data_IF_559485365425
#
_entry.id   IF_559485365425
#
_cell.length_a   1.000
_cell.length_b   1.000
_cell.length_c   1.000
_cell.angle_alpha   90.00
_cell.angle_beta   90.00
_cell.angle_gamma   90.00
#
_symmetry.space_group_name_H-M   'P 1'
#
loop_
_entity.id
_entity.type
_entity.pdbx_description
1 polymer ?
#
# COMPACT_ATOMS: atom_id res chain seq x y z
N UNK A 1 -1.76 57.45 -7.87
CA UNK A 1 -2.71 57.81 -6.82
C UNK A 1 -3.29 59.02 -6.52
N UNK A 2 -4.27 59.38 -7.07
CA UNK A 2 -4.88 61.07 -6.95
C UNK A 2 -4.80 61.47 -5.52
N UNK A 3 -4.23 62.74 -5.01
CA UNK A 3 -5.06 63.26 -3.74
C UNK A 3 -6.58 63.48 -3.51
N UNK A 4 -7.29 63.76 -4.56
CA UNK A 4 -8.46 63.89 -4.13
C UNK A 4 -9.11 62.01 -3.59
N UNK A 5 -8.80 61.25 -4.27
CA UNK A 5 -9.01 59.50 -4.25
C UNK A 5 -8.68 59.17 -2.97
N UNK A 6 -7.68 59.23 -2.69
CA UNK A 6 -7.37 59.02 -1.38
C UNK A 6 -8.24 59.64 0.15
N UNK A 7 -8.45 61.26 -0.31
CA UNK A 7 -9.05 61.84 0.59
C UNK A 7 -10.68 61.10 1.03
N UNK A 8 -11.15 60.37 -0.36
CA UNK A 8 -12.41 59.97 -0.35
C UNK A 8 -12.58 58.54 0.29
N UNK A 9 -11.15 57.84 0.28
CA UNK A 9 -10.91 56.37 0.94
C UNK A 9 -10.74 56.77 2.28
N UNK A 10 -10.06 57.78 2.78
CA UNK A 10 -10.48 58.41 4.52
C UNK A 10 -11.62 58.58 4.94
N UNK A 11 -12.18 59.55 4.15
CA UNK A 11 -13.39 59.70 4.64
C UNK A 11 -14.13 58.55 4.70
N UNK A 12 -14.25 57.82 3.77
CA UNK A 12 -15.60 56.94 4.12
C UNK A 12 -15.01 55.73 4.58
N UNK A 13 -13.79 55.36 5.03
CA UNK A 13 -13.48 54.45 6.25
C UNK A 13 -13.51 54.76 7.53
N UNK A 14 -13.78 56.05 7.78
CA UNK A 14 -13.69 56.87 8.79
C UNK A 14 -15.11 56.67 9.50
N UNK A 15 -15.95 57.19 8.55
CA UNK A 15 -17.51 56.90 8.33
C UNK A 15 -17.76 55.59 8.98
N UNK A 16 -16.94 54.61 8.31
CA UNK A 16 -17.30 53.04 8.38
C UNK A 16 -17.12 52.63 9.46
N UNK A 17 -15.89 53.16 9.97
CA UNK A 17 -15.62 52.68 11.38
C UNK A 17 -16.42 53.13 12.63
N UNK A 18 -16.80 54.42 12.13
CA UNK A 18 -18.17 55.14 13.63
C UNK A 18 -19.20 54.35 13.27
N UNK A 19 -20.02 53.87 12.28
CA UNK A 19 -20.67 53.14 11.94
C UNK A 19 -21.28 51.83 13.00
N UNK A 20 -20.31 51.08 12.52
CA UNK A 20 -19.43 49.83 12.84
C UNK A 20 -19.14 49.93 14.33
N UNK A 21 -18.66 50.62 15.56
CA UNK A 21 -18.24 51.02 16.52
C UNK A 21 -20.01 51.75 17.08
N UNK A 22 -21.00 52.20 16.43
CA UNK A 22 -22.11 52.57 17.32
C UNK A 22 -22.89 51.35 17.02
N UNK A 23 -23.14 50.29 15.79
CA UNK A 23 -23.93 49.21 16.03
C UNK A 23 -22.99 48.28 16.89
N UNK A 24 -22.06 48.06 17.36
CA UNK A 24 -21.30 47.00 18.06
C UNK A 24 -21.91 47.70 20.07
N UNK A 25 -21.65 48.59 20.06
CA UNK A 25 -21.66 49.54 21.46
C UNK A 25 -22.83 50.22 21.88
N UNK A 26 -23.83 50.39 20.98
CA UNK A 26 -24.35 51.20 21.33
C UNK A 26 -24.03 53.15 21.42
N UNK A 27 -25.17 53.78 21.38
CA UNK A 27 -24.93 55.07 21.47
C UNK A 27 -24.50 55.48 22.85
N UNK A 28 -23.16 55.28 23.52
CA UNK A 28 -22.29 56.04 24.24
C UNK A 28 -20.51 56.09 24.43
N UNK A 29 -20.13 57.05 23.97
CA UNK A 29 -19.29 57.52 24.58
C UNK A 29 -18.07 57.43 25.27
N UNK A 30 -17.50 55.97 24.73
CA UNK A 30 -15.84 55.37 25.51
C UNK A 30 -15.19 55.41 24.05
N UNK A 31 -14.00 55.92 24.05
CA UNK A 31 -12.43 55.96 23.20
C UNK A 31 -12.11 55.06 23.55
N UNK A 32 -12.21 53.53 23.30
CA UNK A 32 -11.84 52.45 23.41
C UNK A 32 -12.06 51.67 22.13
N UNK A 33 -10.78 51.93 21.10
CA UNK A 33 -10.70 51.15 20.27
C UNK A 33 -10.86 49.91 20.31
N UNK A 34 -12.07 49.42 19.93
CA UNK A 34 -12.04 47.31 19.65
C UNK A 34 -11.38 46.59 18.50
N UNK A 35 -10.79 47.36 18.15
CA UNK A 35 -9.89 47.05 16.60
C UNK A 35 -8.71 46.15 16.71
N UNK A 36 -8.26 46.40 18.13
CA UNK A 36 -6.98 45.48 18.64
C UNK A 36 -7.69 43.99 18.83
N UNK A 37 -8.63 43.67 19.38
CA UNK A 37 -9.22 42.28 19.18
C UNK A 37 -9.79 41.76 18.35
N UNK A 38 -10.21 42.24 17.32
CA UNK A 38 -10.97 41.54 16.04
C UNK A 38 -9.68 41.74 14.71
N UNK A 39 -8.10 42.26 15.42
CA UNK A 39 -7.16 42.21 14.53
C UNK A 39 -6.21 41.08 14.88
N UNK A 40 -6.61 40.61 16.17
CA UNK A 40 -5.97 38.95 16.81
C UNK A 40 -6.96 38.34 16.44
N UNK A 41 -8.18 38.38 16.24
CA UNK A 41 -9.04 37.28 16.32
C UNK A 41 -9.03 36.56 14.54
N UNK A 42 -8.70 38.04 13.83
CA UNK A 42 -8.79 37.47 11.84
C UNK A 42 -7.05 37.02 11.93
N UNK A 43 -5.96 37.06 12.39
CA UNK A 43 -4.77 36.65 12.29
C UNK A 43 -4.93 35.47 13.44
N UNK A 44 -5.37 35.16 14.50
CA UNK A 44 -5.64 33.75 14.85
C UNK A 44 -5.97 32.55 13.61
N UNK A 45 -7.14 33.52 12.72
CA UNK A 45 -8.07 32.47 12.13
C UNK A 45 -7.14 31.77 11.05
N UNK A 46 -6.51 32.88 10.63
CA UNK A 46 -5.73 32.92 9.69
C UNK A 46 -4.70 31.76 9.99
N UNK A 47 -3.94 32.29 10.88
CA UNK A 47 -2.50 30.96 11.21
C UNK A 47 -3.29 29.89 11.39
N UNK A 48 -4.41 29.75 12.25
CA UNK A 48 -4.82 27.98 12.45
C UNK A 48 -5.25 27.40 10.94
N UNK A 49 -6.02 28.05 9.82
CA UNK A 49 -5.86 27.81 8.40
C UNK A 49 -4.53 27.56 7.87
N UNK A 50 -3.50 28.26 7.98
CA UNK A 50 -2.48 27.54 7.21
C UNK A 50 -2.10 26.57 8.22
N UNK A 51 -1.77 26.21 9.56
CA UNK A 51 -1.52 25.42 10.18
C UNK A 51 -2.59 23.89 10.20
N UNK A 52 -3.84 24.04 9.79
CA UNK A 52 -4.64 23.33 9.09
C UNK A 52 -3.68 22.92 7.71
N UNK A 53 -4.21 23.48 6.78
CA UNK A 53 -3.26 23.02 5.68
C UNK A 53 -2.35 22.43 5.44
N UNK A 54 -1.13 22.76 6.18
CA UNK A 54 0.29 21.76 6.21
C UNK A 54 0.02 20.42 6.81
N UNK A 55 -0.72 20.42 8.12
CA UNK A 55 -0.92 19.20 8.26
C UNK A 55 -1.60 18.24 7.87
N UNK A 56 -2.89 18.59 6.67
CA UNK A 56 -3.39 18.44 5.83
C UNK A 56 -2.33 17.90 4.48
N UNK A 57 -1.66 18.75 4.21
CA UNK A 57 -0.77 18.10 2.86
C UNK A 57 -0.07 17.54 3.45
N UNK A 58 0.91 17.71 4.59
CA UNK A 58 1.75 16.55 5.18
C UNK A 58 1.44 15.43 5.69
N UNK A 59 0.24 15.29 6.28
CA UNK A 59 -0.29 13.53 6.15
C UNK A 59 -0.67 12.58 4.73
N UNK A 60 -1.33 13.82 4.17
CA UNK A 60 -1.66 12.96 2.77
C UNK A 60 -0.07 12.82 2.14
N UNK A 61 0.93 13.76 2.11
CA UNK A 61 2.45 13.20 1.67
C UNK A 61 2.78 11.81 2.12
N UNK A 62 2.96 11.90 3.07
CA UNK A 62 3.28 10.45 4.03
C UNK A 62 2.26 9.31 3.92
N UNK A 63 1.12 9.35 3.72
CA UNK A 63 0.03 8.45 3.62
C UNK A 63 0.74 7.73 2.06
N UNK A 64 0.64 8.89 1.10
CA UNK A 64 0.87 8.45 -0.76
C UNK A 64 2.42 7.67 -1.02
N UNK A 65 3.11 8.14 0.20
CA UNK A 65 4.77 7.57 -0.01
C UNK A 65 4.48 6.36 0.82
N UNK A 66 3.56 5.95 1.72
CA UNK A 66 3.59 4.36 2.50
C UNK A 66 2.87 3.73 1.50
N UNK A 67 1.90 4.14 0.93
CA UNK A 67 1.14 3.15 -0.25
C UNK A 67 2.11 2.75 -1.36
N UNK A 68 3.09 3.70 -1.76
CA UNK A 68 3.89 3.74 -2.83
C UNK A 68 5.42 2.53 -2.20
N UNK A 69 5.59 2.18 -0.93
CA UNK A 69 6.54 1.74 -0.38
C UNK A 69 6.21 0.27 -0.60
N UNK A 70 4.61 0.16 0.37
CA UNK A 70 4.04 -1.35 0.20
C UNK A 70 4.29 -1.86 -1.19
N UNK A 71 3.47 -1.18 -2.08
CA UNK A 71 3.10 -1.63 -3.53
C UNK A 71 4.93 -1.75 -3.84
N UNK A 72 5.61 -0.96 -3.94
CA UNK A 72 6.95 -1.42 -4.31
C UNK A 72 7.96 -2.28 -3.88
N UNK A 73 7.80 -3.05 -2.12
CA UNK A 73 8.19 -3.87 -1.84
C UNK A 73 7.69 -5.14 -2.18
N UNK A 74 6.42 -5.35 -2.56
CA UNK A 74 5.49 -6.77 -2.99
C UNK A 74 5.72 -6.54 -4.38
N UNK A 75 5.80 -5.39 -5.09
CA UNK A 75 6.85 -5.87 -6.83
C UNK A 75 8.12 -6.52 -6.79
N UNK A 76 8.66 -6.04 -5.85
CA UNK A 76 10.11 -6.15 -5.42
C UNK A 76 10.51 -7.54 -5.24
N UNK A 77 9.63 -7.93 -3.85
CA UNK A 77 9.53 -9.32 -3.85
C UNK A 77 8.85 -10.10 -4.85
N UNK A 78 7.90 -10.09 -5.63
CA UNK A 78 7.32 -11.06 -6.65
C UNK A 78 8.27 -10.44 -7.51
N UNK A 79 9.13 -9.61 -8.04
CA UNK A 79 10.15 -9.80 -8.63
C UNK A 79 11.20 -10.69 -8.31
N UNK A 80 11.94 -10.56 -7.09
CA UNK A 80 12.68 -11.32 -6.46
C UNK A 80 12.27 -12.89 -6.53
N UNK A 81 11.41 -13.20 -6.49
CA UNK A 81 10.54 -14.69 -6.55
C UNK A 81 10.80 -14.88 -7.86
N UNK A 82 10.68 -14.22 -8.79
CA UNK A 82 10.40 -14.53 -10.76
C UNK A 82 11.49 -14.70 -10.76
N UNK A 83 12.80 -13.62 -10.36
CA UNK A 83 14.13 -13.57 -10.80
C UNK A 83 15.13 -14.15 -10.32
N UNK A 84 14.76 -15.11 -8.92
CA UNK A 84 15.91 -15.95 -8.81
C UNK A 84 15.23 -17.52 -8.79
N UNK A 85 15.02 -18.50 -10.25
CA UNK A 85 15.06 -19.64 -10.39
C UNK A 85 16.62 -19.71 -10.62
N UNK A 86 17.03 -21.49 -9.87
CA UNK A 86 18.25 -21.78 -9.68
C UNK A 86 18.21 -21.67 -11.08
N UNK A 87 19.42 -21.05 -11.64
CA UNK A 87 20.09 -21.32 -13.07
C UNK A 87 20.72 -22.85 -13.67
N UNK A 88 19.88 -23.41 -14.57
CA UNK A 88 20.73 -24.95 -15.47
C UNK A 88 22.36 -23.99 -15.41
N UNK A 89 23.01 -24.94 -14.69
CA UNK A 89 24.80 -24.94 -15.32
C UNK A 89 24.78 -26.27 -15.42
N UNK A 90 26.39 -26.69 -15.74
CA UNK A 90 27.01 -27.56 -16.52
C UNK A 90 27.31 -28.37 -15.79
N UNK A 91 26.97 -28.06 -14.27
CA UNK A 91 27.13 -29.57 -13.06
C UNK A 91 25.45 -29.38 -12.76
N UNK A 92 24.24 -29.06 -13.05
CA UNK A 92 23.19 -29.13 -12.60
C UNK A 92 21.91 -28.42 -13.85
N UNK A 93 22.11 -29.19 -14.94
CA UNK A 93 21.62 -29.36 -16.24
C UNK A 93 20.01 -29.23 -15.88
N UNK A 94 19.18 -28.37 -16.89
CA UNK A 94 17.64 -28.76 -17.03
C UNK A 94 17.72 -29.94 -17.65
N UNK A 95 16.49 -30.36 -17.36
CA UNK A 95 16.07 -31.45 -18.06
C UNK A 95 15.16 -31.16 -19.45
N UNK A 96 15.26 -31.36 -20.44
CA UNK A 96 14.46 -30.77 -21.69
C UNK A 96 13.44 -30.85 -21.91
N UNK A 97 12.46 -32.51 -21.36
CA UNK A 97 11.31 -32.42 -21.06
C UNK A 97 10.97 -31.92 -19.82
N UNK A 98 10.95 -31.72 -19.10
CA UNK A 98 10.11 -31.79 -17.23
C UNK A 98 10.80 -29.70 -17.23
N UNK A 99 11.96 -29.22 -17.71
CA UNK A 99 12.25 -27.80 -17.47
C UNK A 99 12.71 -28.20 -15.33
N UNK A 100 12.68 -29.38 -15.09
CA UNK A 100 13.54 -29.19 -13.53
C UNK A 100 15.19 -29.48 -14.14
N UNK A 101 15.94 -29.16 -12.76
CA UNK A 101 17.33 -29.05 -12.70
C UNK A 101 17.55 -30.41 -12.56
N UNK A 102 18.73 -31.21 -13.26
CA UNK A 102 19.24 -32.67 -12.93
C UNK A 102 20.15 -32.39 -11.78
N UNK A 103 20.24 -32.89 -10.97
CA UNK A 103 21.61 -33.16 -9.83
C UNK A 103 22.13 -34.19 -9.59
N UNK A 104 23.40 -34.35 -10.59
CA UNK A 104 23.68 -35.75 -10.95
C UNK A 104 24.92 -36.27 -10.01
N UNK A 105 25.09 -35.50 -8.64
CA UNK A 105 25.66 -35.92 -7.56
C UNK A 105 24.40 -36.86 -6.29
N UNK A 106 23.31 -36.52 -6.66
CA UNK A 106 22.32 -36.92 -5.73
C UNK A 106 21.62 -37.87 -6.57
N UNK A 107 21.38 -37.40 -8.05
CA UNK A 107 20.58 -38.06 -8.63
C UNK A 107 19.04 -37.76 -8.94
N UNK A 108 18.43 -36.57 -7.93
CA UNK A 108 17.65 -36.26 -7.78
C UNK A 108 16.73 -35.12 -8.85
N UNK A 109 16.03 -35.19 -9.14
CA UNK A 109 15.25 -33.79 -9.75
C UNK A 109 15.09 -32.35 -8.45
N UNK A 110 15.47 -31.07 -9.41
CA UNK A 110 15.24 -30.04 -8.37
C UNK A 110 14.44 -29.24 -9.12
N UNK A 111 13.58 -28.49 -8.46
CA UNK A 111 12.75 -27.11 -9.24
C UNK A 111 13.04 -25.97 -8.93
N UNK A 112 13.64 -25.44 -10.16
CA UNK A 112 14.47 -24.28 -10.47
C UNK A 112 13.78 -22.82 -9.63
N UNK A 113 12.43 -23.44 -9.49
CA UNK A 113 11.68 -22.39 -9.00
C UNK A 113 11.79 -22.13 -7.47
N UNK A 114 11.33 -23.43 -6.42
CA UNK A 114 11.68 -23.48 -4.94
C UNK A 114 12.49 -23.96 -5.05
N UNK A 115 13.23 -24.72 -5.57
CA UNK A 115 14.70 -25.38 -5.11
C UNK A 115 14.72 -26.79 -4.81
N UNK A 116 13.00 -27.13 -4.40
CA UNK A 116 12.31 -28.40 -3.31
C UNK A 116 12.98 -29.83 -4.55
N UNK A 117 13.53 -30.78 -3.91
CA UNK A 117 13.90 -31.59 -4.47
C UNK A 117 12.28 -32.66 -5.31
N UNK A 118 12.14 -32.89 -6.45
CA UNK A 118 11.26 -33.27 -7.02
C UNK A 118 11.36 -34.75 -6.91
N UNK A 119 10.84 -35.36 -6.93
CA UNK A 119 10.41 -37.08 -7.51
C UNK A 119 10.53 -37.14 -9.06
N UNK A 120 11.35 -38.35 -9.23
CA UNK A 120 11.67 -38.35 -11.24
C UNK A 120 10.10 -39.01 -11.33
N UNK A 121 10.00 -40.05 -10.69
CA UNK A 121 8.94 -40.99 -11.54
C UNK A 121 7.53 -40.63 -11.22
N UNK A 122 7.25 -39.48 -9.48
CA UNK A 122 5.85 -38.71 -10.01
C UNK A 122 5.63 -37.47 -10.83
N UNK A 123 6.90 -36.97 -10.31
CA UNK A 123 7.18 -35.55 -11.18
C UNK A 123 6.72 -34.30 -9.48
N UNK A 124 6.59 -35.29 -8.44
CA UNK A 124 5.85 -34.02 -7.02
C UNK A 124 6.82 -33.68 -6.18
N UNK A 125 7.22 -32.43 -5.82
CA UNK A 125 7.99 -31.84 -5.41
C UNK A 125 7.57 -32.01 -3.27
N UNK A 126 8.79 -32.15 -2.77
CA UNK A 126 8.86 -31.95 -1.02
C UNK A 126 9.35 -31.01 -0.80
N UNK A 127 8.56 -30.44 0.00
CA UNK A 127 9.02 -29.49 0.61
C UNK A 127 9.80 -28.99 2.32
N UNK A 128 10.75 -28.27 2.78
CA UNK A 128 11.50 -29.23 3.93
C UNK A 128 10.32 -29.48 4.97
N UNK A 129 8.74 -29.31 5.54
CA UNK A 129 8.50 -29.65 6.27
C UNK A 129 7.66 -31.35 6.04
N UNK A 130 7.87 -31.69 4.63
CA UNK A 130 7.49 -32.92 4.34
C UNK A 130 6.13 -33.27 3.26
N UNK A 131 5.53 -31.99 3.60
CA UNK A 131 4.34 -32.00 2.33
C UNK A 131 4.89 -32.08 0.69
N UNK A 132 3.57 -32.84 0.48
CA UNK A 132 4.32 -32.84 -1.16
C UNK A 132 3.21 -31.61 -2.27
N UNK A 133 3.86 -31.28 -3.14
CA UNK A 133 3.89 -30.07 -4.13
C UNK A 133 3.75 -30.53 -5.35
N UNK A 134 2.35 -30.07 -6.42
CA UNK A 134 2.62 -30.41 -7.37
C UNK A 134 3.24 -28.86 -8.01
N UNK A 135 4.91 -28.89 -8.63
CA UNK A 135 5.47 -28.12 -8.93
C UNK A 135 4.92 -27.27 -10.76
N UNK A 136 3.99 -28.41 -10.89
CA UNK A 136 2.84 -27.87 -12.14
C UNK A 136 1.80 -26.93 -12.15
N UNK A 137 1.18 -26.80 -11.03
CA UNK A 137 0.31 -25.93 -10.25
C UNK A 137 0.74 -24.98 -9.34
N UNK A 138 1.84 -25.69 -8.85
CA UNK A 138 1.74 -24.94 -7.31
C UNK A 138 1.02 -25.49 -6.06
N UNK A 139 0.61 -26.67 -6.05
CA UNK A 139 -0.46 -27.20 -4.70
C UNK A 139 -0.20 -28.14 -4.44
N UNK A 140 -0.57 -28.29 -2.61
CA UNK A 140 0.20 -29.37 -2.05
C UNK A 140 -1.34 -30.40 -2.13
N UNK A 141 -0.40 -31.90 -2.82
CA UNK A 141 -1.24 -33.10 -2.83
C UNK A 141 -0.89 -33.71 -1.38
N UNK A 142 -2.61 -33.82 -0.84
CA UNK A 142 -2.45 -35.12 0.51
C UNK A 142 -2.61 -36.52 -0.61
N UNK A 143 -0.89 -37.34 0.31
CA UNK A 143 -0.46 -38.40 -0.72
C UNK A 143 -1.44 -39.51 0.43
N UNK A 144 -2.57 -38.98 1.23
CA UNK A 144 -3.60 -40.39 2.15
C UNK A 144 -4.88 -40.18 0.64
N UNK A 145 -5.42 -39.02 0.53
CA UNK A 145 -6.50 -39.09 -0.02
C UNK A 145 -6.09 -38.78 -1.77
N UNK A 146 -5.32 -38.12 -2.60
CA UNK A 146 -5.05 -37.94 -3.79
C UNK A 146 -5.35 -37.07 -4.08
N UNK A 147 -5.92 -35.96 -2.91
CA UNK A 147 -7.12 -34.55 -2.93
C UNK A 147 -5.80 -33.33 -3.37
N UNK A 148 -6.21 -32.65 -4.09
CA UNK A 148 -4.75 -31.35 -4.31
C UNK A 148 -5.71 -29.95 -3.56
N UNK A 149 -4.75 -29.08 -3.18
CA UNK A 149 -5.01 -28.21 -2.19
C UNK A 149 -4.31 -26.84 -2.56
N UNK A 150 -5.23 -25.80 -3.13
CA UNK A 150 -4.69 -24.67 -2.97
C UNK A 150 -4.31 -23.85 -1.88
N UNK A 151 -3.04 -23.21 -1.51
CA UNK A 151 -1.56 -22.71 -0.99
C UNK A 151 -2.55 -21.55 -0.62
N UNK A 152 -3.14 -20.60 -1.86
CA UNK A 152 -3.28 -19.48 -1.69
C UNK A 152 -4.81 -19.21 -0.86
N UNK A 153 -5.87 -20.15 -1.25
CA UNK A 153 -7.09 -20.20 -1.05
C UNK A 153 -7.55 -21.02 -0.10
N UNK A 154 -6.90 -22.29 -0.07
CA UNK A 154 -7.08 -23.41 0.97
C UNK A 154 -8.57 -24.48 0.69
N UNK A 155 -8.46 -23.88 -0.44
CA UNK A 155 -9.42 -24.91 -0.88
C UNK A 155 -8.97 -26.31 -1.42
N UNK A 156 -9.60 -27.48 -1.06
CA UNK A 156 -9.70 -28.75 -1.30
C UNK A 156 -9.86 -29.44 -2.55
N UNK A 157 -9.83 -29.75 -3.60
CA UNK A 157 -10.36 -30.24 -4.72
C UNK A 157 -10.01 -31.85 -5.25
N UNK A 158 -10.83 -32.52 -5.41
CA UNK A 158 -10.63 -34.08 -6.14
C UNK A 158 -10.59 -34.20 -7.24
N UNK A 159 -9.01 -34.55 -8.16
CA UNK A 159 -8.66 -34.32 -9.30
C UNK A 159 -9.73 -35.30 -10.20
N UNK A 160 -10.34 -36.31 -9.57
CA UNK A 160 -10.82 -37.57 -10.52
C UNK A 160 -12.46 -36.87 -10.87
N UNK A 161 -12.70 -36.40 -9.96
CA UNK A 161 -14.60 -35.57 -10.11
C UNK A 161 -14.60 -34.16 -10.16
N UNK A 162 -13.13 -33.39 -10.59
CA UNK A 162 -12.49 -32.21 -10.42
C UNK A 162 -13.92 -30.86 -9.40
N UNK A 163 -14.84 -31.68 -8.03
CA UNK A 163 -15.38 -31.44 -7.36
C UNK A 163 -14.51 -30.85 -5.82
N UNK A 164 -14.90 -30.15 -5.53
CA UNK A 164 -14.45 -29.10 -3.78
C UNK A 164 -15.11 -30.19 -2.77
N UNK A 165 -13.92 -30.62 -2.09
CA UNK A 165 -14.00 -31.24 -1.18
C UNK A 165 -14.30 -30.47 0.25
N UNK A 166 -15.36 -30.09 0.45
CA UNK A 166 -15.96 -29.96 1.85
C UNK A 166 -15.03 -30.65 2.83
N UNK A 167 -13.70 -30.13 3.41
CA UNK A 167 -14.02 -30.43 4.78
C UNK A 167 -14.68 -30.20 6.04
N UNK A 168 -15.06 -31.10 6.09
CA UNK A 168 -16.23 -31.22 7.57
C UNK A 168 -15.57 -30.49 8.68
N UNK A 169 -15.76 -29.34 9.04
CA UNK A 169 -14.94 -28.79 10.14
C UNK A 169 -15.35 -28.50 11.19
#
# INVERSE_FOLDING_TARGET
>A
MNDPDRTLIETTRTHRDRLASALSFGALDRRRPVNTNLRRFVGSVVLAAVAGVGCLTFSFVVHLLDDRREDQALAAFRAALSANPIKPTDQMPADPVTGFLDDPASGDLIDPQTGFVVDRETGLARDPEGNIIDPRIDWFLDPATGYYTDPASGVTIDPQTLQVVEEDR
#
